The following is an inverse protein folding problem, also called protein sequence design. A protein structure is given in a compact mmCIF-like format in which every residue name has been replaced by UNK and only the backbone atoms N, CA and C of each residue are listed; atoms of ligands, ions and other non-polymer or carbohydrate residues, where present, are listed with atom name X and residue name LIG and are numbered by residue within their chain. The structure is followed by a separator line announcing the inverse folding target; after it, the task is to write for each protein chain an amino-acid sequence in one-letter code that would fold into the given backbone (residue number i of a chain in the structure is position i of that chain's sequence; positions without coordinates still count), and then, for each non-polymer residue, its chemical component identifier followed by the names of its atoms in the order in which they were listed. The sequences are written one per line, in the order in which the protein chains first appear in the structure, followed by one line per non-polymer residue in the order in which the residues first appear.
data_IF_157488962380
#
_entry.id   IF_157488962380
#
_cell.length_a   1.000
_cell.length_b   1.000
_cell.length_c   1.000
_cell.angle_alpha   90.00
_cell.angle_beta   90.00
_cell.angle_gamma   90.00
#
_symmetry.space_group_name_H-M   'P 1'
#
loop_
_entity.id
_entity.type
_entity.pdbx_description
1 polymer ?
#
# COMPACT_ATOMS: atom_id res chain seq x y z
N UNK A 1 -54.88 15.10 6.52
CA UNK A 1 -53.47 13.89 6.16
C UNK A 1 -52.22 14.76 5.71
N UNK A 2 -51.08 14.41 6.70
CA UNK A 2 -49.65 15.04 6.82
C UNK A 2 -48.80 14.24 6.27
N UNK A 3 -48.51 14.58 4.91
CA UNK A 3 -47.42 14.06 4.15
C UNK A 3 -46.07 14.40 4.87
N UNK A 4 -45.45 13.07 5.78
CA UNK A 4 -43.61 13.67 6.12
C UNK A 4 -42.88 13.09 4.78
N UNK A 5 -42.27 14.56 4.23
CA UNK A 5 -41.07 14.09 3.36
C UNK A 5 -40.46 13.57 4.33
N UNK A 6 -39.65 12.61 3.69
CA UNK A 6 -38.77 11.51 4.26
C UNK A 6 -37.25 12.50 3.32
N UNK A 7 -36.90 12.81 4.60
CA UNK A 7 -35.04 13.49 4.30
C UNK A 7 -34.48 12.52 4.30
N UNK A 8 -33.85 11.53 3.33
CA UNK A 8 -32.71 11.06 2.84
C UNK A 8 -31.53 11.48 3.88
N UNK A 9 -31.41 11.11 4.58
CA UNK A 9 -29.93 11.45 5.17
C UNK A 9 -28.87 10.83 4.47
N UNK A 10 -28.00 11.14 2.92
CA UNK A 10 -27.28 10.66 2.42
C UNK A 10 -25.56 11.40 2.97
N UNK A 11 -25.56 10.53 3.92
CA UNK A 11 -24.24 10.64 4.64
C UNK A 11 -23.17 10.92 3.69
N UNK A 12 -22.93 12.24 3.13
CA UNK A 12 -21.65 12.20 2.30
C UNK A 12 -20.62 12.04 3.16
N UNK A 13 -20.27 10.51 2.73
CA UNK A 13 -18.74 9.99 3.19
C UNK A 13 -17.60 10.98 2.55
N UNK A 14 -17.35 11.64 3.65
CA UNK A 14 -16.24 12.67 3.58
C UNK A 14 -14.77 11.86 3.59
N UNK A 15 -14.51 11.37 2.17
CA UNK A 15 -13.11 11.10 2.62
C UNK A 15 -12.04 12.26 2.85
N UNK A 16 -11.22 11.81 3.62
CA UNK A 16 -10.60 12.63 4.69
C UNK A 16 -9.28 12.38 3.83
N UNK A 17 -8.38 13.06 3.90
CA UNK A 17 -6.37 13.13 3.38
C UNK A 17 -5.70 12.79 4.97
N UNK A 18 -4.97 11.52 4.44
CA UNK A 18 -4.13 11.44 5.75
C UNK A 18 -2.74 12.14 6.07
N UNK A 19 -2.49 11.95 7.25
CA UNK A 19 -1.62 12.59 8.04
C UNK A 19 -0.29 11.80 7.45
N UNK A 20 0.80 12.85 7.16
CA UNK A 20 2.21 12.09 7.05
C UNK A 20 3.52 12.21 8.16
N UNK A 21 4.37 11.35 8.08
CA UNK A 21 5.65 11.78 8.52
C UNK A 21 6.92 11.50 7.39
N UNK A 22 8.03 11.84 7.37
CA UNK A 22 9.17 11.29 6.80
C UNK A 22 9.85 10.73 7.69
N UNK A 23 10.02 9.53 6.96
CA UNK A 23 10.96 8.37 7.57
C UNK A 23 12.14 7.79 6.73
N UNK A 24 12.97 6.88 7.74
CA UNK A 24 13.73 6.66 6.90
C UNK A 24 14.94 7.37 5.98
N UNK A 25 14.36 7.95 5.31
CA UNK A 25 15.49 8.65 4.33
C UNK A 25 14.69 9.95 3.32
N UNK A 26 15.07 10.72 2.39
CA UNK A 26 14.07 11.41 1.65
C UNK A 26 13.30 10.82 0.76
N UNK A 27 12.23 11.25 0.94
CA UNK A 27 11.54 10.98 -0.33
C UNK A 27 10.67 9.58 0.24
N UNK A 28 10.87 9.35 1.19
CA UNK A 28 10.19 8.51 2.12
C UNK A 28 8.96 8.89 3.20
N UNK A 29 7.96 8.50 3.31
CA UNK A 29 6.60 9.01 3.63
C UNK A 29 5.85 8.05 4.42
N UNK A 30 5.60 8.33 5.66
CA UNK A 30 4.87 7.27 6.28
C UNK A 30 3.11 7.80 6.76
N UNK A 31 2.09 7.34 5.93
CA UNK A 31 0.87 7.83 6.08
C UNK A 31 0.05 6.89 7.11
N UNK A 32 -0.34 7.90 7.98
CA UNK A 32 -1.76 7.17 9.01
C UNK A 32 -2.71 7.67 8.90
N UNK A 33 -4.28 7.72 9.05
CA UNK A 33 -5.27 8.45 9.21
C UNK A 33 -5.61 9.24 10.59
N UNK A 34 -5.29 9.10 11.10
CA UNK A 34 -5.16 9.90 12.46
C UNK A 34 -3.76 9.54 13.26
N UNK A 35 -3.35 10.45 14.53
CA UNK A 35 -2.17 10.00 15.27
C UNK A 35 -3.04 8.87 16.18
N UNK A 36 -4.19 9.14 16.35
CA UNK A 36 -4.56 7.78 17.23
C UNK A 36 -4.23 6.62 16.32
N UNK A 37 -4.83 6.47 15.23
CA UNK A 37 -4.71 5.42 14.66
C UNK A 37 -2.77 4.72 14.42
N UNK A 38 -2.25 5.73 14.08
CA UNK A 38 -0.75 5.56 14.08
C UNK A 38 -0.19 5.02 14.74
N UNK A 39 -0.84 5.42 16.55
CA UNK A 39 -0.33 4.35 18.43
C UNK A 39 -1.32 3.31 18.11
N UNK A 40 -2.02 3.21 17.36
CA UNK A 40 -3.10 1.79 17.53
C UNK A 40 -1.83 0.80 16.47
N UNK A 41 -1.68 1.18 15.68
CA UNK A 41 -1.44 0.58 13.95
C UNK A 41 0.04 -0.80 15.05
N UNK A 42 -0.18 -1.42 13.82
CA UNK A 42 0.37 -3.29 14.37
C UNK A 42 2.03 -2.81 14.60
N UNK A 43 2.90 -3.26 15.38
CA UNK A 43 4.17 -3.05 14.37
C UNK A 43 4.73 -3.81 13.10
N UNK A 44 6.09 -3.05 12.55
CA UNK A 44 5.90 -3.26 11.36
C UNK A 44 6.37 -4.99 11.17
N UNK A 45 6.16 -5.52 10.12
CA UNK A 45 7.06 -6.54 9.99
C UNK A 45 7.80 -6.78 8.67
N UNK A 46 7.71 -6.00 8.05
CA UNK A 46 7.77 -5.52 6.55
C UNK A 46 9.72 -4.48 6.87
N UNK A 47 9.51 -4.27 7.86
CA UNK A 47 11.34 -3.57 8.13
C UNK A 47 12.16 -4.32 8.73
N UNK A 48 13.03 -4.27 8.47
CA UNK A 48 14.54 -4.68 9.34
C UNK A 48 14.50 -4.50 10.49
N UNK A 49 14.20 -3.22 10.86
CA UNK A 49 14.23 -2.74 12.02
C UNK A 49 13.18 -1.54 11.95
N UNK A 50 12.29 -2.14 12.68
CA UNK A 50 10.78 -2.11 12.63
C UNK A 50 10.54 -0.40 13.41
N UNK A 51 11.31 0.12 13.91
CA UNK A 51 11.48 1.63 14.80
C UNK A 51 12.09 2.29 13.61
N UNK A 52 12.33 2.05 12.51
CA UNK A 52 12.64 3.30 11.59
C UNK A 52 11.14 3.36 10.59
N UNK A 53 10.40 2.71 10.70
CA UNK A 53 9.02 2.78 10.22
C UNK A 53 8.48 4.02 11.68
N UNK A 54 8.71 3.62 12.45
CA UNK A 54 8.14 4.80 14.08
C UNK A 54 8.44 6.39 14.37
N UNK A 55 9.82 6.07 13.57
CA UNK A 55 10.90 7.52 14.07
C UNK A 55 10.86 8.50 12.84
N UNK A 56 10.00 9.39 12.76
CA UNK A 56 10.26 10.55 12.02
C UNK A 56 11.54 11.26 11.50
N UNK A 57 12.14 11.43 10.87
CA UNK A 57 12.93 12.69 10.58
C UNK A 57 12.92 13.72 10.01
N UNK A 58 14.04 14.54 10.26
CA UNK A 58 13.74 16.40 9.77
C UNK A 58 13.63 16.36 8.52
N UNK A 59 12.67 16.24 7.79
CA UNK A 59 12.51 16.28 6.24
C UNK A 59 12.01 17.62 5.67
N UNK A 60 12.36 18.64 4.76
CA UNK A 60 11.39 19.77 4.53
C UNK A 60 10.98 19.09 2.83
N UNK A 61 10.84 17.82 2.54
CA UNK A 61 9.82 17.95 1.73
C UNK A 61 8.78 17.70 1.87
N UNK A 62 7.39 17.60 1.02
CA UNK A 62 5.83 16.94 1.80
C UNK A 62 5.59 16.12 0.73
N UNK A 63 5.00 15.15 0.31
CA UNK A 63 4.79 13.89 -0.28
C UNK A 63 4.31 14.79 -1.59
N UNK A 64 4.17 14.65 -2.51
CA UNK A 64 3.49 14.94 -4.12
C UNK A 64 2.21 14.07 -3.95
N UNK A 65 1.98 12.87 -3.67
CA UNK A 65 0.72 12.27 -3.50
C UNK A 65 0.16 12.09 -2.65
N UNK A 66 -0.97 12.29 -1.79
CA UNK A 66 -1.65 12.36 -0.59
C UNK A 66 -2.60 11.11 -0.50
N UNK A 67 -2.51 10.05 -0.35
CA UNK A 67 -3.83 9.83 -0.35
C UNK A 67 -4.95 10.05 0.90
N UNK A 68 -6.15 9.82 0.36
CA UNK A 68 -7.19 9.87 0.98
C UNK A 68 -7.81 8.14 1.70
N UNK A 69 -8.67 8.33 2.75
CA UNK A 69 -9.16 7.77 3.69
C UNK A 69 -10.44 7.64 3.71
N UNK A 70 -11.15 5.70 4.43
CA UNK A 70 -12.29 5.82 4.53
C UNK A 70 -12.29 4.96 5.68
N UNK A 71 -13.21 4.57 6.62
CA UNK A 71 -13.20 3.68 7.40
C UNK A 71 -14.51 3.42 7.52
N UNK A 72 -14.97 1.89 7.10
CA UNK A 72 -16.40 1.38 6.88
C UNK A 72 -16.32 0.18 7.40
N UNK A 73 -17.10 -0.47 8.00
CA UNK A 73 -17.09 -1.64 9.15
C UNK A 73 -15.96 -2.19 9.38
N UNK A 74 -15.42 -1.48 10.41
CA UNK A 74 -13.83 -2.17 10.69
C UNK A 74 -12.59 -1.93 9.93
N UNK A 75 -13.10 -1.88 8.51
CA UNK A 75 -12.07 -1.97 7.01
C UNK A 75 -11.62 -0.58 7.13
N UNK A 76 -10.56 -0.50 6.81
CA UNK A 76 -10.00 0.98 6.47
C UNK A 76 -9.59 1.04 4.64
N UNK A 77 -9.98 1.76 3.93
CA UNK A 77 -9.78 1.92 2.82
C UNK A 77 -9.45 3.12 2.38
N UNK A 78 -8.02 2.95 1.75
CA UNK A 78 -7.17 3.85 1.53
C UNK A 78 -7.12 4.24 -0.10
N UNK A 79 -7.06 5.14 -0.40
CA UNK A 79 -6.89 5.75 -2.26
C UNK A 79 -6.10 6.75 -2.54
N UNK A 80 -4.98 6.10 -3.56
CA UNK A 80 -4.25 6.86 -3.88
C UNK A 80 -4.54 7.27 -5.41
N UNK A 81 -4.41 8.60 -5.37
CA UNK A 81 -5.06 8.76 -7.10
C UNK A 81 -3.82 9.64 -7.75
N UNK A 82 -3.35 8.95 -9.23
CA UNK A 82 -1.99 9.03 -9.48
C UNK A 82 -2.50 9.65 -11.07
N UNK A 83 -1.45 10.21 -11.95
CA UNK A 83 -1.86 11.03 -13.38
C UNK A 83 -1.96 9.84 -13.98
N UNK A 84 -3.04 10.47 -14.98
CA UNK A 84 -3.42 9.35 -16.14
C UNK A 84 -2.35 8.91 -16.94
N UNK A 85 -2.46 7.56 -17.50
CA UNK A 85 -1.51 6.66 -18.00
C UNK A 85 -0.16 6.21 -17.07
N UNK A 86 -0.91 5.99 -15.76
CA UNK A 86 0.31 5.66 -15.02
C UNK A 86 -0.34 4.08 -14.55
N UNK A 87 1.43 2.99 -14.99
CA UNK A 87 1.04 1.65 -15.16
C UNK A 87 1.64 0.93 -13.87
N UNK A 88 1.19 -0.17 -13.29
CA UNK A 88 1.05 -0.51 -11.88
C UNK A 88 1.63 -2.15 -12.06
N UNK A 89 2.81 -2.81 -11.09
CA UNK A 89 3.01 -3.40 -11.03
C UNK A 89 3.39 -3.89 -9.46
N UNK A 90 4.16 -5.39 -9.58
CA UNK A 90 4.30 -5.59 -8.10
C UNK A 90 3.40 -6.57 -7.80
N UNK A 91 2.63 -7.05 -5.81
CA UNK A 91 1.71 -7.04 -5.63
C UNK A 91 2.12 -9.12 -5.22
N UNK A 92 3.59 -8.92 -5.38
CA UNK A 92 3.67 -10.40 -5.03
C UNK A 92 4.02 -11.57 -6.11
N UNK A 93 3.80 -12.81 -5.54
CA UNK A 93 3.40 -13.46 -6.22
C UNK A 93 2.18 -13.89 -6.66
N UNK A 94 1.59 -13.98 -8.00
CA UNK A 94 0.86 -13.56 -8.02
C UNK A 94 0.46 -13.70 -10.19
N UNK A 95 -0.48 -14.75 -10.33
CA UNK A 95 -0.28 -15.48 -12.05
C UNK A 95 -0.76 -14.03 -12.93
N UNK A 96 -0.81 -14.64 -14.01
CA UNK A 96 -0.47 -13.34 -15.42
C UNK A 96 0.62 -12.76 -15.91
N UNK A 97 -0.42 -11.86 -16.47
CA UNK A 97 0.96 -10.47 -17.49
C UNK A 97 1.49 -10.09 -16.09
N UNK A 98 2.68 -9.45 -15.98
CA UNK A 98 3.42 -8.49 -14.95
C UNK A 98 2.87 -7.23 -14.57
N UNK A 99 1.82 -6.50 -15.79
CA UNK A 99 1.59 -5.42 -15.35
C UNK A 99 -0.10 -5.75 -14.64
N UNK A 100 -0.21 -4.87 -13.56
CA UNK A 100 -1.31 -5.43 -12.82
C UNK A 100 -2.53 -4.10 -12.76
N UNK A 101 -1.90 -3.21 -14.21
CA UNK A 101 -3.29 -2.35 -14.27
C UNK A 101 -4.95 -3.02 -14.70
N UNK A 102 -5.83 -2.65 -14.57
CA UNK A 102 -7.04 -3.31 -14.29
C UNK A 102 -7.04 -4.66 -13.20
N UNK A 103 -6.39 -4.68 -12.36
CA UNK A 103 -6.51 -6.06 -11.42
C UNK A 103 -6.91 -5.94 -10.25
N UNK A 104 -7.64 -7.26 -9.93
CA UNK A 104 -7.78 -6.89 -8.41
C UNK A 104 -7.27 -8.06 -7.60
N UNK A 105 -6.08 -7.60 -6.85
CA UNK A 105 -5.40 -8.70 -6.10
C UNK A 105 -5.66 -8.52 -4.36
N UNK A 106 -5.83 -10.20 -4.09
CA UNK A 106 -5.80 -10.47 -2.47
C UNK A 106 -4.15 -10.65 -1.66
N UNK A 107 -3.97 -10.11 -0.90
CA UNK A 107 -2.87 -10.61 -0.20
C UNK A 107 -3.01 -11.66 0.53
N UNK A 108 -3.77 -12.97 0.62
CA UNK A 108 -3.42 -13.61 1.34
C UNK A 108 -3.36 -15.41 0.76
N UNK A 109 -2.27 -15.58 1.49
CA UNK A 109 -1.72 -16.82 1.53
C UNK A 109 -3.08 -18.17 1.21
N UNK A 110 -2.91 -18.32 0.35
CA UNK A 110 -4.08 -20.00 0.07
C UNK A 110 -2.94 -20.92 -0.42
N UNK A 111 -3.85 -22.24 0.40
CA UNK A 111 -3.05 -22.99 -0.85
C UNK A 111 -3.50 -23.35 -1.62
N UNK A 112 -2.94 -23.07 -2.97
CA UNK A 112 -3.32 -23.00 -4.20
C UNK A 112 -2.80 -23.82 -4.92
N UNK A 113 -3.00 -25.56 -4.78
CA UNK A 113 -2.78 -26.41 -5.78
C UNK A 113 -3.83 -26.18 -7.24
N UNK A 114 -2.86 -26.92 -8.01
CA UNK A 114 -3.31 -26.54 -9.90
C UNK A 114 -4.10 -25.02 -10.14
N UNK A 115 -3.19 -24.16 -9.54
CA UNK A 115 -3.51 -22.67 -10.47
C UNK A 115 -3.42 -22.49 -11.53
N UNK A 116 -4.16 -21.53 -11.90
CA UNK A 116 -4.70 -21.39 -13.58
C UNK A 116 -4.31 -19.80 -13.90
N UNK A 117 -4.53 -19.08 -14.64
CA UNK A 117 -3.95 -17.41 -15.01
C UNK A 117 -5.01 -16.37 -14.16
N UNK A 118 -5.80 -16.78 -13.85
CA UNK A 118 -6.70 -15.76 -13.16
C UNK A 118 -6.97 -16.32 -11.63
N UNK A 119 -5.28 -16.77 -11.00
CA UNK A 119 -5.28 -17.21 -9.73
C UNK A 119 -5.09 -15.63 -8.99
N UNK A 120 -5.61 -15.08 -8.43
CA UNK A 120 -5.60 -13.70 -7.30
C UNK A 120 -4.64 -13.69 -6.41
N UNK A 121 -4.01 -14.88 -5.50
CA UNK A 121 -3.42 -14.75 -4.68
C UNK A 121 -2.38 -16.64 -4.70
N UNK A 122 -1.28 -16.38 -3.95
CA UNK A 122 -0.54 -17.77 -4.17
C UNK A 122 -0.12 -17.89 -3.11
N UNK A 123 1.42 -18.15 -2.69
CA UNK A 123 2.34 -18.74 -1.71
C UNK A 123 2.74 -17.64 -0.53
N UNK A 124 2.94 -16.00 -1.66
CA UNK A 124 3.58 -15.09 -0.80
C UNK A 124 2.28 -13.41 -1.26
N UNK A 125 2.70 -12.72 0.10
CA UNK A 125 1.18 -12.19 0.07
C UNK A 125 2.22 -10.74 -0.12
N UNK A 126 2.65 -10.17 -0.99
CA UNK A 126 3.23 -8.47 -0.72
C UNK A 126 2.22 -7.42 -1.31
N UNK A 127 1.41 -6.82 -0.01
CA UNK A 127 0.91 -5.48 0.38
C UNK A 127 1.19 -4.47 -0.75
N UNK A 128 2.05 -4.65 -1.68
CA UNK A 128 3.58 -3.34 -2.30
C UNK A 128 2.68 -3.03 -4.08
N UNK A 129 2.72 -2.02 -4.14
CA UNK A 129 2.57 -2.01 -6.15
C UNK A 129 3.98 -0.87 -6.24
N UNK A 130 4.30 -1.16 -7.08
CA UNK A 130 5.56 0.33 -8.20
C UNK A 130 4.25 0.67 -9.52
N UNK A 131 4.27 1.79 -8.79
CA UNK A 131 3.68 2.70 -10.00
C UNK A 131 4.38 3.16 -10.63
N UNK A 132 4.27 2.99 -12.40
CA UNK A 132 5.51 3.96 -13.61
C UNK A 132 4.61 4.82 -13.57
N UNK A 133 4.97 6.27 -13.66
CA UNK A 133 4.27 7.19 -13.85
C UNK A 133 4.44 8.06 -15.50
N UNK A 134 3.47 8.23 -16.12
CA UNK A 134 4.01 8.80 -17.76
C UNK A 134 4.96 9.45 -17.74
N UNK A 135 5.26 9.86 -16.72
CA UNK A 135 6.82 11.08 -17.35
C UNK A 135 8.19 10.12 -16.94
N UNK A 136 7.62 8.68 -16.86
CA UNK A 136 8.91 8.16 -16.54
C UNK A 136 9.28 7.98 -15.19
N UNK A 137 8.71 8.21 -14.35
CA UNK A 137 9.34 8.75 -12.90
C UNK A 137 8.60 7.54 -11.94
N UNK A 138 9.00 6.76 -11.08
CA UNK A 138 8.14 5.93 -10.52
C UNK A 138 8.03 5.97 -8.99
N UNK A 139 6.91 5.33 -8.15
CA UNK A 139 6.42 5.56 -7.07
C UNK A 139 5.83 4.21 -6.57
N UNK A 140 6.97 3.86 -5.36
CA UNK A 140 6.76 2.48 -4.12
C UNK A 140 5.59 2.61 -3.33
N UNK A 141 4.28 1.62 -3.22
CA UNK A 141 3.25 1.95 -2.22
C UNK A 141 3.36 0.49 -1.66
N UNK A 142 3.57 0.54 -0.66
CA UNK A 142 3.43 -0.52 0.71
C UNK A 142 2.32 -0.33 1.40
N UNK A 143 0.87 -1.01 1.50
CA UNK A 143 0.55 -1.05 2.68
C UNK A 143 0.71 -2.00 3.60
N UNK A 144 1.36 -1.64 4.91
CA UNK A 144 2.18 -2.33 6.05
C UNK A 144 0.92 -2.58 6.95
N UNK A 145 0.63 -4.03 6.04
CA UNK A 145 -0.04 -4.63 7.34
C UNK A 145 0.20 -6.03 7.19
N UNK A 146 -0.27 -7.11 7.80
CA UNK A 146 -0.19 -8.33 7.98
C UNK A 146 -1.36 -8.99 7.70
N UNK A 147 -2.59 -8.28 7.94
CA UNK A 147 -3.98 -8.81 7.93
C UNK A 147 -4.28 -9.17 6.53
N UNK A 148 -5.20 -9.52 5.70
CA UNK A 148 -5.29 -10.15 4.29
C UNK A 148 -5.86 -8.29 3.78
N UNK A 149 -5.04 -8.27 2.34
CA UNK A 149 -5.09 -6.60 2.20
C UNK A 149 -5.99 -7.13 0.32
N UNK A 150 -6.61 -6.12 0.47
CA UNK A 150 -7.38 -6.12 -0.96
C UNK A 150 -6.28 -5.12 -1.85
N UNK A 151 -5.77 -5.28 -2.90
CA UNK A 151 -5.10 -4.29 -3.51
C UNK A 151 -6.32 -4.11 -4.97
N UNK A 152 -7.22 -3.14 -5.66
CA UNK A 152 -7.38 -3.06 -6.27
C UNK A 152 -7.17 -1.80 -7.45
N UNK A 153 -6.57 -2.26 -8.63
CA UNK A 153 -6.26 -0.95 -9.65
C UNK A 153 -7.29 -0.86 -10.99
N UNK A 154 -8.22 -1.39 -10.79
CA UNK A 154 -9.65 -1.82 -11.90
C UNK A 154 -9.77 -0.09 -12.17
N UNK A 155 -9.85 0.69 -11.46
CA UNK A 155 -10.15 1.95 -11.71
C UNK A 155 -8.72 2.70 -12.06
N UNK A 156 -8.57 2.92 -13.57
CA UNK A 156 -7.58 3.86 -14.47
C UNK A 156 -6.82 4.99 -13.12
N UNK A 157 -5.31 4.69 -12.93
CA UNK A 157 -4.37 5.50 -12.55
C UNK A 157 -4.70 5.55 -10.25
N UNK A 158 -5.62 4.81 -10.41
CA UNK A 158 -5.54 4.81 -8.63
C UNK A 158 -5.23 2.94 -8.09
N UNK A 159 -4.88 3.69 -7.17
CA UNK A 159 -4.52 2.31 -6.36
C UNK A 159 -5.38 2.37 -4.92
N UNK A 160 -6.39 1.54 -4.95
CA UNK A 160 -6.76 0.92 -3.43
C UNK A 160 -6.91 -0.17 -2.43
N UNK A 161 -6.32 0.31 -1.75
CA UNK A 161 -5.98 -0.81 -0.18
C UNK A 161 -7.02 -1.28 0.18
N UNK A 162 -7.51 -2.12 0.94
CA UNK A 162 -8.55 -2.56 1.59
C UNK A 162 -8.51 -3.65 2.89
N UNK A 163 -7.72 -2.94 3.77
CA UNK A 163 -7.70 -4.02 5.10
C UNK A 163 -8.13 -3.60 6.91
N UNK A 164 -8.29 -4.57 7.31
CA UNK A 164 -9.32 -4.26 8.79
C UNK A 164 -8.09 -3.91 9.94
N UNK A 165 -8.45 -2.99 10.52
CA UNK A 165 -7.58 -2.30 11.82
C UNK A 165 -6.81 -1.50 11.08
N UNK A 166 -6.35 -0.52 11.48
CA UNK A 166 -5.97 0.68 11.45
C UNK A 166 -4.17 0.65 10.75
N UNK A 167 -3.66 0.79 9.60
CA UNK A 167 -2.58 0.47 8.91
C UNK A 167 -2.04 1.34 8.55
N UNK A 168 -0.56 1.90 8.28
CA UNK A 168 0.11 2.86 7.78
C UNK A 168 0.35 2.43 6.38
N UNK A 169 0.49 3.36 5.11
CA UNK A 169 0.85 3.22 4.21
C UNK A 169 2.30 4.12 3.68
N UNK A 170 3.26 3.49 3.45
CA UNK A 170 4.84 4.09 3.21
C UNK A 170 4.45 3.50 2.17
N UNK A 171 5.33 5.51 1.62
CA UNK A 171 5.73 5.72 -0.19
C UNK A 171 7.18 5.82 -0.31
N UNK A 172 7.39 5.42 -1.31
CA UNK A 172 9.46 5.24 -2.02
C UNK A 172 8.38 6.30 -3.05
N UNK A 173 9.55 7.44 -3.04
CA UNK A 173 9.85 8.45 -4.13
C UNK A 173 8.35 9.39 -4.22
N UNK A 174 8.12 9.99 -5.24
CA UNK A 174 8.26 9.48 -6.87
C UNK A 174 10.13 9.74 -6.97
N UNK A 175 10.45 9.05 -7.34
CA UNK A 175 12.00 8.85 -8.58
C UNK A 175 11.88 8.55 -9.21
N UNK A 176 13.60 9.12 -10.52
CA UNK A 176 13.40 9.40 -11.49
C UNK A 176 13.40 7.76 -11.90
N UNK A 177 13.62 6.62 -11.39
CA UNK A 177 13.45 5.16 -12.13
C UNK A 177 13.15 4.26 -10.97
N UNK A 178 12.13 3.36 -11.79
CA UNK A 178 12.24 1.59 -10.64
C UNK A 178 13.25 1.30 -9.77
N UNK A 179 14.06 1.13 -10.76
CA UNK A 179 15.35 1.07 -10.02
C UNK A 179 15.60 1.91 -8.38
N UNK A 180 15.64 3.21 -8.75
CA UNK A 180 15.88 3.84 -7.25
C UNK A 180 14.81 3.46 -6.40
N UNK A 181 13.38 3.16 -6.49
CA UNK A 181 12.32 2.75 -5.65
C UNK A 181 13.11 1.59 -4.90
N UNK A 182 13.40 0.41 -5.84
CA UNK A 182 14.12 -0.99 -5.33
C UNK A 182 15.10 -0.82 -4.37
N UNK A 183 15.57 -0.15 -5.00
CA UNK A 183 16.95 0.68 -4.08
C UNK A 183 16.55 1.36 -2.77
N UNK A 184 15.65 1.96 -2.62
CA UNK A 184 14.86 2.76 -1.46
C UNK A 184 14.41 2.18 -0.44
N UNK A 185 13.46 0.77 -0.96
CA UNK A 185 12.56 -0.29 -0.71
C UNK A 185 13.85 -1.45 0.20
N UNK A 186 14.54 -1.75 -0.56
CA UNK A 186 15.93 -2.79 0.26
C UNK A 186 16.62 -2.09 0.97
N UNK A 187 16.59 -0.83 1.01
CA UNK A 187 17.16 0.02 2.70
C UNK A 187 15.94 -0.32 3.33
N UNK A 188 14.96 -0.24 3.62
CA UNK A 188 14.15 -0.36 4.68
C UNK A 188 13.68 -1.80 4.92
N UNK A 189 13.08 -2.35 4.07
CA UNK A 189 12.89 -3.97 4.40
C UNK A 189 14.47 -5.33 4.55
N UNK A 190 15.36 -4.56 3.96
CA UNK A 190 16.79 -5.57 4.50
C UNK A 190 17.60 -5.70 2.73
N UNK A 191 18.78 -5.97 2.45
CA UNK A 191 19.72 -6.24 1.19
C UNK A 191 20.31 -7.85 1.60
N UNK A 192 19.59 -8.49 0.49
CA UNK A 192 20.18 -9.98 0.03
C UNK A 192 21.77 -9.72 0.75
N UNK A 193 22.38 -10.50 1.82
CA UNK A 193 23.54 -10.61 1.57
C UNK A 193 24.07 -12.07 1.48
N UNK A 194 24.98 -11.78 0.53
CA UNK A 194 25.50 -13.50 -0.12
C UNK A 194 25.93 -14.65 0.84
N UNK A 195 25.64 -14.52 2.43
CA UNK A 195 25.62 -15.77 2.82
C UNK A 195 25.19 -16.03 3.91
N UNK A 196 23.78 -15.66 4.59
CA UNK A 196 22.66 -15.75 5.33
C UNK A 196 21.63 -15.92 4.36
N UNK A 197 20.89 -16.96 4.52
CA UNK A 197 19.15 -17.13 4.35
C UNK A 197 18.21 -15.67 4.65
N UNK A 198 18.46 -14.81 3.82
CA UNK A 198 17.45 -13.77 4.37
C UNK A 198 16.22 -13.88 2.84
N UNK A 199 15.22 -14.91 3.21
CA UNK A 199 13.79 -14.27 2.71
C UNK A 199 13.40 -13.03 2.37
N UNK A 200 13.21 -12.50 1.23
CA UNK A 200 12.27 -11.37 0.68
C UNK A 200 11.52 -11.77 1.57
N UNK A 201 11.18 -11.48 3.85
CA UNK A 201 10.26 -12.10 4.09
C UNK A 201 9.17 -10.86 4.06
N UNK A 202 8.20 -11.26 2.79
CA UNK A 202 6.98 -10.81 3.30
C UNK A 202 6.25 -12.45 3.49
N UNK A 203 5.44 -11.97 4.67
CA UNK A 203 4.95 -13.00 5.82
C UNK A 203 4.10 -14.31 5.11
N UNK A 204 4.30 -15.07 5.11
CA UNK A 204 3.20 -16.40 4.87
C UNK A 204 2.99 -17.05 6.44
N UNK A 205 1.90 -16.65 6.59
CA UNK A 205 1.03 -16.83 8.00
C UNK A 205 0.24 -17.67 7.29
N UNK A 206 0.30 -19.13 7.33
CA UNK A 206 -1.03 -19.88 7.97
C UNK A 206 -1.71 -20.08 9.32
#
# INVERSE_FOLDING_TARGET
MADQGEKSNTSDVTSSYMIYQPILEDGIFRFDCSANDRDAAYPSLSFINSKDRETPIMGHKVPLYRPTFECLFGQQIVKFELPAGTSFYGSGEVSGQLERTGKRIFTWNTIAWGFGPETTSLYQSHPWVLAILPNGEALGVLADTTRRCEIDLRKESRIQFVAPSPYPVITFGPFSSPTAVLISLSHAIGEESYNREVYLVFMSFT
#
